data_IF_591700519680
#
_entry.id   IF_591700519680
#
_cell.length_a   1.000
_cell.length_b   1.000
_cell.length_c   1.000
_cell.angle_alpha   90.00
_cell.angle_beta   90.00
_cell.angle_gamma   90.00
#
_symmetry.space_group_name_H-M   'P 1'
#
loop_
_entity.id
_entity.type
_entity.pdbx_description
1 polymer ?
#
# COMPACT_ATOMS: atom_id res chain seq x y z
N UNK A 1 0.91 4.33 -12.16
CA UNK A 1 1.16 3.55 -11.43
C UNK A 1 0.02 2.75 -10.92
N UNK A 2 0.68 1.04 -10.83
CA UNK A 2 -0.58 -0.05 -10.68
C UNK A 2 -1.30 0.19 -9.12
N UNK A 3 -3.07 0.13 -9.57
CA UNK A 3 -4.11 0.51 -8.32
C UNK A 3 -4.44 -0.88 -7.96
N UNK A 4 -5.07 -0.98 -6.92
CA UNK A 4 -5.43 -2.07 -5.95
C UNK A 4 -7.06 -2.50 -6.82
N UNK A 5 -7.68 -1.58 -7.58
CA UNK A 5 -8.90 -2.57 -8.23
C UNK A 5 -8.13 -2.44 -9.70
N UNK A 6 -6.99 -2.86 -10.18
CA UNK A 6 -6.19 -3.78 -11.11
C UNK A 6 -5.67 -5.35 -10.48
N UNK A 7 -5.51 -5.25 -9.21
CA UNK A 7 -5.06 -6.64 -8.59
C UNK A 7 -5.92 -7.40 -7.97
N UNK A 8 -7.25 -6.60 -7.92
CA UNK A 8 -7.99 -7.42 -6.38
C UNK A 8 -8.48 -8.52 -6.98
N UNK A 9 -9.06 -9.54 -5.95
CA UNK A 9 -10.33 -10.35 -6.32
C UNK A 9 -11.82 -9.88 -6.19
N UNK A 10 -12.43 -10.29 -7.24
CA UNK A 10 -13.50 -9.53 -7.90
C UNK A 10 -15.00 -10.69 -6.77
N UNK A 11 -14.57 -11.70 -6.89
CA UNK A 11 -15.05 -12.97 -6.28
C UNK A 11 -14.98 -12.90 -4.51
N UNK A 12 -16.15 -12.33 -3.88
CA UNK A 12 -16.16 -11.61 -2.39
C UNK A 12 -17.13 -12.44 -2.24
N UNK A 13 -17.21 -13.28 -1.16
CA UNK A 13 -18.49 -13.50 -0.16
C UNK A 13 -18.72 -12.27 1.10
N UNK A 14 -19.89 -12.82 1.55
CA UNK A 14 -20.68 -12.01 2.71
C UNK A 14 -21.44 -12.81 3.32
N UNK A 15 -21.19 -11.90 4.37
CA UNK A 15 -22.16 -13.03 5.65
C UNK A 15 -22.75 -11.84 6.65
N UNK A 16 -23.96 -12.30 7.37
CA UNK A 16 -24.81 -11.67 7.87
C UNK A 16 -24.44 -11.67 9.74
N UNK A 17 -24.12 -10.51 9.56
CA UNK A 17 -23.08 -10.46 11.20
C UNK A 17 -23.85 -11.14 12.39
N UNK A 18 -25.27 -11.62 12.28
CA UNK A 18 -26.01 -12.38 13.50
C UNK A 18 -25.25 -13.99 12.99
N UNK A 19 -25.06 -14.57 11.64
CA UNK A 19 -24.80 -16.18 11.67
C UNK A 19 -23.58 -16.21 12.53
N UNK A 20 -23.79 -17.39 12.46
CA UNK A 20 -22.53 -18.53 13.52
C UNK A 20 -21.71 -18.58 13.04
N UNK A 21 -20.61 -18.75 14.01
CA UNK A 21 -19.13 -18.93 13.27
C UNK A 21 -18.76 -20.51 12.59
N UNK A 22 -19.44 -21.00 13.13
CA UNK A 22 -19.75 -22.43 12.00
C UNK A 22 -20.53 -22.05 10.36
N UNK A 23 -21.36 -21.60 10.58
CA UNK A 23 -21.83 -21.16 8.96
C UNK A 23 -20.39 -20.34 8.23
N UNK A 24 -19.92 -19.22 8.93
CA UNK A 24 -18.96 -18.57 8.39
C UNK A 24 -17.67 -19.70 7.90
N UNK A 25 -17.45 -20.36 9.02
CA UNK A 25 -16.62 -21.78 8.21
C UNK A 25 -17.02 -22.44 7.46
N UNK A 26 -18.37 -22.56 6.86
CA UNK A 26 -18.37 -23.41 6.14
C UNK A 26 -18.77 -22.57 4.82
N UNK A 27 -18.67 -21.17 5.14
CA UNK A 27 -18.80 -20.92 3.68
C UNK A 27 -17.37 -20.48 2.83
N UNK A 28 -16.11 -20.18 4.36
CA UNK A 28 -15.09 -19.84 3.94
C UNK A 28 -14.54 -21.50 3.11
N UNK A 29 -14.86 -22.65 3.30
CA UNK A 29 -14.71 -23.73 3.22
C UNK A 29 -14.81 -24.29 1.67
N UNK A 30 -16.20 -23.47 1.13
CA UNK A 30 -16.46 -23.56 0.14
C UNK A 30 -16.02 -23.28 -1.33
N UNK A 31 -14.98 -22.10 -1.09
CA UNK A 31 -14.56 -21.39 -2.31
C UNK A 31 -12.77 -21.70 -2.00
N UNK A 32 -12.33 -21.86 -0.63
CA UNK A 32 -11.47 -21.83 -0.38
C UNK A 32 -10.83 -20.20 0.24
N UNK A 33 -12.36 -19.50 0.39
CA UNK A 33 -12.13 -17.83 1.10
C UNK A 33 -11.28 -18.09 2.36
N UNK A 34 -9.91 -17.45 2.33
CA UNK A 34 -9.71 -16.67 3.71
C UNK A 34 -10.26 -15.70 4.73
N UNK A 35 -11.26 -15.13 4.34
CA UNK A 35 -12.14 -14.20 4.79
C UNK A 35 -13.51 -13.99 4.17
N UNK A 36 -14.39 -13.04 5.24
CA UNK A 36 -15.59 -12.85 4.47
C UNK A 36 -15.93 -11.52 5.07
N UNK A 37 -16.42 -10.49 4.02
CA UNK A 37 -16.92 -9.18 4.38
C UNK A 37 -18.20 -9.41 5.05
N UNK A 38 -18.69 -8.58 6.26
CA UNK A 38 -19.57 -8.46 6.91
C UNK A 38 -20.46 -7.42 6.51
N UNK A 39 -22.25 -8.17 6.29
CA UNK A 39 -23.00 -6.83 5.25
C UNK A 39 -23.64 -5.84 6.43
N UNK A 40 -23.47 -4.80 5.72
CA UNK A 40 -23.76 -3.65 6.61
C UNK A 40 -25.07 -3.89 6.71
N UNK A 41 -25.89 -3.36 8.25
CA UNK A 41 -27.39 -3.30 8.15
C UNK A 41 -28.17 -2.70 7.63
N UNK A 42 -27.73 -1.83 7.26
CA UNK A 42 -28.21 -0.23 6.69
C UNK A 42 -27.04 0.43 6.02
N UNK A 43 -27.64 1.71 5.15
CA UNK A 43 -26.26 2.40 4.32
C UNK A 43 -25.44 2.84 4.92
N UNK A 44 -26.44 3.58 6.42
CA UNK A 44 -25.10 4.18 6.76
C UNK A 44 -24.17 3.33 7.87
N UNK A 45 -24.38 2.16 8.15
CA UNK A 45 -23.83 1.39 8.52
C UNK A 45 -22.67 0.96 7.71
N UNK A 46 -21.03 0.80 9.01
CA UNK A 46 -20.15 0.20 8.01
C UNK A 46 -19.50 -0.92 7.63
N UNK A 47 -18.94 -1.43 6.80
CA UNK A 47 -18.26 -2.81 6.36
C UNK A 47 -17.53 -3.21 7.65
N UNK A 48 -17.94 -4.69 7.62
CA UNK A 48 -17.13 -5.45 9.17
C UNK A 48 -16.14 -6.84 7.89
N UNK A 49 -14.95 -7.15 8.65
CA UNK A 49 -14.34 -8.33 7.90
C UNK A 49 -14.23 -9.77 9.62
N UNK A 50 -14.30 -10.86 9.07
CA UNK A 50 -14.08 -11.63 9.64
C UNK A 50 -13.17 -12.53 8.76
N UNK A 51 -12.05 -12.80 9.35
CA UNK A 51 -11.11 -13.95 8.44
C UNK A 51 -11.15 -15.00 9.85
N UNK A 52 -9.71 -15.85 8.75
CA UNK A 52 -9.33 -17.20 9.33
C UNK A 52 -8.54 -17.49 10.78
N UNK A 53 -8.05 -15.64 10.89
CA UNK A 53 -7.09 -15.23 11.91
C UNK A 53 -7.78 -15.30 13.14
N UNK A 54 -9.41 -14.65 13.07
CA UNK A 54 -9.98 -14.49 13.75
C UNK A 54 -10.96 -15.78 14.27
N UNK A 55 -11.17 -16.47 13.27
CA UNK A 55 -11.52 -17.87 14.28
C UNK A 55 -10.74 -18.47 14.88
N UNK A 56 -9.29 -18.76 14.39
CA UNK A 56 -8.63 -19.14 15.19
C UNK A 56 -8.19 -18.87 16.48
N UNK A 57 -8.36 -17.14 16.64
CA UNK A 57 -7.40 -16.78 17.81
C UNK A 57 -8.93 -16.43 18.66
N UNK A 58 -9.74 -16.35 18.51
CA UNK A 58 -11.00 -15.66 19.12
C UNK A 58 -12.13 -16.82 19.84
N UNK A 59 -11.85 -17.98 18.66
CA UNK A 59 -13.14 -19.29 19.08
C UNK A 59 -12.09 -20.55 19.01
N UNK A 60 -11.52 -20.97 18.56
CA UNK A 60 -10.38 -22.52 18.77
C UNK A 60 -9.84 -22.26 19.20
N UNK A 61 -8.57 -20.94 19.92
CA UNK A 61 -7.83 -21.13 20.29
C UNK A 61 -8.59 -20.84 22.25
N UNK A 62 -9.50 -20.50 22.26
CA UNK A 62 -10.18 -20.92 23.30
C UNK A 62 -11.49 -21.58 23.66
N UNK A 63 -11.26 -22.38 22.69
CA UNK A 63 -11.90 -23.77 22.97
C UNK A 63 -13.67 -23.34 22.76
N UNK A 64 -13.99 -22.53 22.38
CA UNK A 64 -15.47 -21.91 22.19
C UNK A 64 -15.92 -22.98 21.28
N UNK A 65 -17.68 -22.99 21.97
CA UNK A 65 -18.60 -23.77 20.71
C UNK A 65 -19.04 -22.51 19.06
N UNK A 66 -18.19 -22.89 17.82
CA UNK A 66 -18.80 -22.22 16.54
C UNK A 66 -20.08 -21.99 16.53
N UNK A 67 -21.02 -22.59 17.01
CA UNK A 67 -22.16 -23.28 16.49
C UNK A 67 -23.34 -22.19 17.18
N UNK A 68 -22.51 -21.78 18.67
CA UNK A 68 -22.78 -20.45 19.55
C UNK A 68 -22.41 -19.32 19.60
N UNK A 69 -21.26 -19.03 19.20
CA UNK A 69 -20.55 -17.64 19.05
C UNK A 69 -21.66 -17.38 17.32
N UNK A 70 -21.55 -15.89 17.86
CA UNK A 70 -21.96 -15.41 16.23
C UNK A 70 -20.61 -14.48 15.86
N UNK A 71 -20.67 -14.13 14.51
CA UNK A 71 -19.79 -13.21 13.69
C UNK A 71 -19.41 -11.83 14.20
N UNK A 72 -20.57 -11.37 14.64
CA UNK A 72 -20.68 -10.16 15.31
C UNK A 72 -19.62 -10.49 16.65
N UNK A 73 -19.44 -11.36 17.25
CA UNK A 73 -18.66 -11.49 18.95
C UNK A 73 -16.81 -11.39 18.35
N UNK A 74 -16.75 -11.65 16.85
CA UNK A 74 -15.50 -11.97 16.74
C UNK A 74 -14.97 -11.59 15.72
N UNK A 75 -15.33 -10.84 14.29
CA UNK A 75 -15.58 -9.46 13.82
C UNK A 75 -14.63 -8.47 13.79
N UNK A 76 -13.91 -7.71 12.94
CA UNK A 76 -13.51 -6.79 13.09
C UNK A 76 -14.41 -5.09 12.17
N UNK A 77 -15.34 -4.62 12.89
CA UNK A 77 -16.00 -3.53 12.70
C UNK A 77 -16.19 -2.41 13.37
N UNK A 78 -15.91 -1.13 12.29
CA UNK A 78 -15.50 -0.77 10.97
C UNK A 78 -14.33 -1.68 10.43
N UNK A 79 -14.16 -2.23 9.73
CA UNK A 79 -13.11 -2.58 8.98
C UNK A 79 -12.43 -1.60 8.20
N UNK A 80 -11.03 -1.40 7.87
CA UNK A 80 -10.34 -0.32 7.46
C UNK A 80 -10.65 -1.18 5.65
N UNK A 81 -10.95 0.20 4.61
CA UNK A 81 -11.49 -0.31 3.31
C UNK A 81 -10.30 0.47 2.52
N UNK A 82 -10.41 -0.29 1.50
CA UNK A 82 -9.40 0.40 -0.08
C UNK A 82 -10.34 1.16 -1.06
N UNK A 83 -9.76 2.16 -1.22
CA UNK A 83 -10.31 2.76 -2.57
C UNK A 83 -9.82 2.00 -3.61
N UNK A 84 -10.78 1.79 -4.26
CA UNK A 84 -10.19 1.30 -5.73
C UNK A 84 -8.79 1.43 -5.91
N UNK A 85 -8.91 3.21 -6.68
CA UNK A 85 -7.55 3.95 -6.92
C UNK A 85 -6.37 4.30 -6.29
N UNK A 86 -6.29 3.42 -5.09
CA UNK A 86 -4.94 3.23 -4.45
C UNK A 86 -4.21 2.96 -4.91
N UNK A 87 -2.59 3.79 -4.59
CA UNK A 87 -1.75 2.85 -5.65
C UNK A 87 -1.39 1.27 -4.55
N UNK A 88 -0.75 0.24 -5.14
CA UNK A 88 -0.71 -1.02 -4.53
C UNK A 88 0.65 -0.57 -3.48
N UNK A 89 1.44 -0.49 -3.46
CA UNK A 89 2.61 0.47 -2.63
C UNK A 89 1.79 0.95 -1.53
N UNK A 90 0.78 1.72 -1.31
CA UNK A 90 -0.07 2.37 -0.40
C UNK A 90 -0.65 1.39 0.65
N UNK A 91 -1.27 0.86 -0.56
CA UNK A 91 -2.16 -0.92 0.09
C UNK A 91 -1.30 -1.45 0.80
N UNK A 92 0.52 -2.04 0.86
CA UNK A 92 1.25 -2.66 1.03
C UNK A 92 1.74 -1.68 2.02
N UNK A 93 1.75 -0.64 2.68
CA UNK A 93 2.28 -0.03 3.37
C UNK A 93 1.04 0.24 4.45
N UNK A 94 -0.35 0.49 3.80
CA UNK A 94 -1.29 0.15 5.05
C UNK A 94 -1.00 -1.09 5.78
N UNK A 95 -1.42 -2.30 5.22
CA UNK A 95 -1.57 -3.55 5.39
C UNK A 95 -0.22 -4.07 6.46
N UNK A 96 1.06 -3.00 6.42
CA UNK A 96 2.42 -3.57 7.36
C UNK A 96 1.88 -2.84 8.22
N UNK A 97 1.64 -1.57 8.26
CA UNK A 97 1.03 -0.58 9.46
C UNK A 97 -0.03 -1.16 10.62
N UNK A 98 -1.04 -1.59 9.49
CA UNK A 98 -2.28 -1.88 10.59
C UNK A 98 -2.30 -3.47 10.89
N UNK A 99 -1.21 -4.49 10.42
CA UNK A 99 -1.04 -5.49 10.57
C UNK A 99 -2.10 -6.14 9.87
N UNK A 100 -2.64 -6.04 8.00
CA UNK A 100 -3.51 -6.50 7.96
C UNK A 100 -3.17 -7.58 6.88
N UNK A 101 -3.94 -8.50 6.96
CA UNK A 101 -3.29 -9.39 5.35
C UNK A 101 -4.38 -9.77 4.51
N UNK A 102 -5.82 -8.36 4.37
CA UNK A 102 -6.75 -8.19 3.56
C UNK A 102 -7.42 -7.03 3.85
N UNK A 103 -8.02 -6.52 3.24
CA UNK A 103 -8.89 -5.18 2.86
C UNK A 103 -9.68 -5.16 1.87
N UNK A 104 -11.54 -4.97 2.13
CA UNK A 104 -12.03 -4.83 1.39
C UNK A 104 -11.71 -3.69 0.37
N UNK A 105 -12.15 -3.49 -0.57
CA UNK A 105 -12.10 -2.46 -1.42
C UNK A 105 -13.63 -1.79 -1.47
N UNK A 106 -13.92 -0.86 -1.84
CA UNK A 106 -15.05 -0.37 -1.58
C UNK A 106 -15.19 1.17 -2.85
N UNK A 107 -16.53 1.56 -3.31
CA UNK A 107 -16.21 2.55 -4.00
C UNK A 107 -18.02 2.85 -3.76
N UNK A 108 -18.30 3.45 -2.92
CA UNK A 108 -20.21 3.41 -2.61
C UNK A 108 -20.40 1.91 -1.95
N UNK A 109 -19.77 1.07 -2.73
CA UNK A 109 -20.58 -0.72 -2.58
C UNK A 109 -19.06 -1.28 -2.95
N UNK A 110 -19.18 -2.24 -2.03
CA UNK A 110 -18.41 -3.49 -2.09
C UNK A 110 -18.44 -3.61 -3.60
N UNK A 111 -16.94 -3.69 -4.36
CA UNK A 111 -16.50 -4.25 -5.45
C UNK A 111 -15.37 -5.45 -5.52
N UNK A 112 -14.69 -5.59 -4.57
CA UNK A 112 -13.51 -6.52 -4.16
C UNK A 112 -13.21 -6.50 -2.74
N UNK A 113 -12.25 -7.59 -2.65
CA UNK A 113 -11.23 -7.85 -1.89
C UNK A 113 -9.65 -7.78 -1.92
N UNK A 114 -8.82 -7.17 -1.50
CA UNK A 114 -7.36 -7.09 -1.52
C UNK A 114 -6.64 -8.08 -0.85
N UNK A 115 -5.61 -8.66 -0.86
CA UNK A 115 -5.23 -9.55 -0.08
C UNK A 115 -3.41 -9.90 -0.30
N UNK A 116 -2.78 -9.83 0.80
CA UNK A 116 -1.21 -9.85 0.66
C UNK A 116 -0.45 -10.54 -0.33
N UNK A 117 -1.51 -11.66 -0.50
CA UNK A 117 -1.24 -12.99 -1.86
C UNK A 117 -1.97 -12.70 -2.77
N UNK A 118 -2.28 -11.37 -3.14
CA UNK A 118 -2.59 -10.32 -4.66
C UNK A 118 -1.46 -9.87 -4.86
N UNK A 119 -1.01 -9.41 -3.65
CA UNK A 119 0.47 -7.95 -4.27
C UNK A 119 1.60 -8.60 -4.46
N UNK A 120 1.49 -10.01 -3.17
CA UNK A 120 2.95 -11.17 -3.80
C UNK A 120 2.90 -11.89 -5.22
N UNK A 121 1.90 -11.97 -5.75
CA UNK A 121 1.22 -12.21 -7.12
C UNK A 121 2.03 -11.47 -8.29
N UNK A 122 2.65 -9.98 -7.79
CA UNK A 122 2.74 -8.86 -8.84
C UNK A 122 4.97 -9.26 -8.84
N UNK A 123 4.80 -9.99 -10.19
CA UNK A 123 6.11 -9.97 -10.72
C UNK A 123 6.89 -8.73 -10.93
N UNK A 124 6.22 -7.29 -10.86
CA UNK A 124 7.15 -6.41 -11.53
C UNK A 124 7.57 -5.62 -10.39
N UNK A 125 6.88 -5.90 -9.20
CA UNK A 125 7.86 -5.07 -7.95
C UNK A 125 9.22 -6.11 -7.24
N UNK A 126 9.06 -7.22 -7.91
CA UNK A 126 10.69 -7.61 -7.31
C UNK A 126 11.30 -7.46 -8.95
N UNK A 127 11.14 -7.39 -9.49
CA UNK A 127 12.08 -7.15 -11.45
C UNK A 127 11.89 -5.42 -11.37
N UNK A 128 11.15 -4.65 -10.86
CA UNK A 128 11.77 -2.89 -10.80
C UNK A 128 11.21 -2.34 -9.78
N UNK A 129 11.85 -2.72 -8.84
CA UNK A 129 11.33 -1.56 -7.17
C UNK A 129 11.34 -0.16 -7.52
N UNK A 130 9.96 0.43 -7.56
CA UNK A 130 10.27 2.03 -7.72
C UNK A 130 11.64 2.73 -6.83
N UNK A 131 12.32 2.12 -5.53
CA UNK A 131 13.40 3.13 -5.24
C UNK A 131 14.36 3.15 -6.48
N UNK A 132 14.66 1.63 -7.28
CA UNK A 132 15.65 1.58 -7.92
C UNK A 132 15.17 2.57 -8.95
N UNK A 133 14.35 2.85 -9.82
CA UNK A 133 13.73 3.53 -11.04
C UNK A 133 13.58 5.15 -10.56
N UNK A 134 13.44 5.52 -9.42
CA UNK A 134 13.50 7.00 -8.66
C UNK A 134 15.22 7.51 -8.25
N UNK A 135 15.91 6.21 -7.90
CA UNK A 135 17.34 6.12 -7.70
C UNK A 135 18.10 6.60 -9.50
N UNK A 136 17.86 6.35 -10.41
CA UNK A 136 18.13 6.57 -11.80
C UNK A 136 17.31 7.45 -12.56
N UNK A 137 16.35 7.60 -12.21
CA UNK A 137 15.26 9.15 -12.57
C UNK A 137 16.21 10.31 -11.99
N UNK A 138 16.76 10.24 -10.75
CA UNK A 138 17.98 11.35 -9.88
C UNK A 138 19.13 11.49 -10.38
N UNK A 139 19.91 10.30 -10.77
CA UNK A 139 21.09 10.18 -11.78
C UNK A 139 21.24 10.93 -12.77
N UNK A 140 19.65 10.87 -13.74
CA UNK A 140 19.54 11.31 -15.15
C UNK A 140 19.18 12.77 -14.63
N UNK A 141 18.67 13.26 -13.87
CA UNK A 141 18.62 14.75 -13.59
C UNK A 141 19.62 15.83 -13.24
N UNK A 142 20.27 14.90 -12.17
CA UNK A 142 21.79 15.25 -11.85
C UNK A 142 22.92 15.73 -13.52
N UNK A 143 22.71 14.17 -14.40
CA UNK A 143 23.73 14.43 -15.07
C UNK A 143 22.98 15.65 -15.91
N UNK A 144 22.12 15.85 -16.06
CA UNK A 144 21.49 17.07 -16.92
C UNK A 144 21.61 18.37 -16.47
N UNK A 145 21.66 18.03 -14.95
CA UNK A 145 22.24 19.87 -14.39
C UNK A 145 23.54 20.20 -14.39
N UNK A 146 24.52 18.95 -13.65
CA UNK A 146 25.73 19.06 -14.33
C UNK A 146 25.82 19.42 -15.58
N UNK A 147 25.85 18.73 -16.78
CA UNK A 147 26.03 19.64 -18.14
C UNK A 147 25.55 20.60 -18.62
N UNK A 148 24.49 21.24 -17.71
CA UNK A 148 23.86 22.98 -17.89
C UNK A 148 24.50 23.62 -17.11
N UNK A 149 25.14 23.62 -16.14
CA UNK A 149 26.07 24.33 -15.64
C UNK A 149 27.61 24.30 -16.41
N UNK A 150 27.99 23.04 -17.09
CA UNK A 150 29.21 23.26 -17.43
C UNK A 150 29.26 24.01 -19.07
N UNK A 151 27.83 23.98 -19.46
CA UNK A 151 27.95 24.96 -20.67
C UNK A 151 27.36 26.36 -20.48
N UNK A 152 26.86 26.66 -19.45
CA UNK A 152 26.13 28.16 -18.80
C UNK A 152 26.82 28.90 -17.93
N UNK A 153 27.91 28.06 -17.27
CA UNK A 153 28.46 28.98 -16.37
C UNK A 153 27.88 28.46 -14.53
N UNK A 154 28.80 28.02 -13.68
CA UNK A 154 28.10 27.82 -12.34
C UNK A 154 26.48 28.55 -11.87
N UNK A 155 27.22 30.06 -12.19
CA UNK A 155 26.52 31.76 -11.84
C UNK A 155 25.02 31.70 -12.61
N UNK A 156 25.09 30.84 -13.68
CA UNK A 156 23.80 31.07 -14.62
C UNK A 156 22.53 30.70 -13.99
N UNK A 157 21.25 31.62 -14.25
CA UNK A 157 20.00 31.17 -13.94
C UNK A 157 19.67 29.78 -14.10
N UNK A 158 20.11 29.00 -15.26
CA UNK A 158 19.56 27.93 -15.88
C UNK A 158 20.14 26.69 -15.27
N UNK A 159 21.13 27.02 -14.93
CA UNK A 159 22.10 25.89 -14.04
C UNK A 159 21.66 26.28 -12.17
N UNK A 160 20.95 26.97 -11.98
CA UNK A 160 19.90 26.77 -10.51
C UNK A 160 18.95 26.25 -10.90
N UNK A 161 18.10 26.87 -12.12
CA UNK A 161 16.58 26.00 -12.10
C UNK A 161 17.14 24.47 -12.52
N UNK A 162 18.24 23.98 -13.34
CA UNK A 162 18.47 22.36 -13.11
C UNK A 162 18.54 21.78 -12.04
N UNK A 163 19.23 22.73 -10.82
CA UNK A 163 19.65 22.04 -9.75
C UNK A 163 18.11 22.46 -8.43
N UNK A 164 17.67 23.08 -9.08
CA UNK A 164 15.68 23.04 -8.27
C UNK A 164 14.89 21.39 -8.51
N UNK A 165 15.12 21.57 -10.01
CA UNK A 165 14.43 20.69 -10.50
C UNK A 165 15.28 19.27 -10.03
N UNK A 166 16.42 18.74 -9.59
CA UNK A 166 16.86 18.10 -8.47
C UNK A 166 16.55 17.24 -7.37
N UNK A 167 16.40 18.87 -6.29
CA UNK A 167 15.96 19.10 -4.91
C UNK A 167 14.52 18.63 -5.10
N UNK A 168 13.90 19.18 -5.70
CA UNK A 168 12.06 18.93 -5.97
C UNK A 168 12.19 17.18 -5.88
N UNK A 169 13.02 16.59 -6.40
CA UNK A 169 12.90 15.12 -7.36
C UNK A 169 13.72 14.77 -5.98
N UNK A 170 14.44 15.56 -5.67
CA UNK A 170 15.23 14.30 -3.93
C UNK A 170 14.38 14.17 -3.27
N UNK A 171 13.23 15.55 -2.67
CA UNK A 171 12.72 15.94 -2.00
C UNK A 171 11.12 14.92 -1.84
N UNK A 172 11.02 15.02 -2.98
CA UNK A 172 9.80 13.83 -3.43
C UNK A 172 10.00 12.21 -3.10
N UNK A 173 11.39 12.09 -3.64
CA UNK A 173 12.17 10.34 -3.03
C UNK A 173 12.14 10.03 -1.71
N UNK A 174 12.57 11.19 -1.22
CA UNK A 174 12.76 11.08 0.50
C UNK A 174 11.83 11.15 1.38
N UNK A 175 10.34 11.57 0.76
CA UNK A 175 9.06 11.41 1.42
C UNK A 175 8.31 10.22 1.01
N UNK A 176 8.79 9.74 -0.13
CA UNK A 176 8.34 8.47 -0.90
C UNK A 176 8.94 6.86 0.15
N UNK A 177 10.44 7.32 0.31
CA UNK A 177 11.05 6.09 1.09
C UNK A 177 11.09 6.18 2.60
N UNK A 178 10.38 7.52 3.05
CA UNK A 178 10.57 8.07 4.45
C UNK A 178 11.89 8.27 5.26
N UNK A 179 13.28 8.14 4.21
CA UNK A 179 14.34 8.61 4.47
C UNK A 179 14.67 10.38 4.67
N UNK A 180 15.77 10.51 5.39
CA UNK A 180 16.15 11.80 5.75
C UNK A 180 17.63 12.18 4.64
N UNK A 181 17.22 13.39 4.18
CA UNK A 181 18.36 13.55 3.24
C UNK A 181 18.70 14.98 4.20
N UNK A 182 20.31 14.78 4.51
CA UNK A 182 21.28 14.75 5.48
C UNK A 182 21.89 16.15 4.44
N UNK A 183 22.20 16.02 2.77
CA UNK A 183 23.11 16.66 1.98
C UNK A 183 22.15 16.35 0.58
N UNK A 184 22.07 18.02 -0.25
CA UNK A 184 21.84 17.45 -1.36
C UNK A 184 22.73 17.67 -2.17
N UNK A 185 21.85 16.89 -3.55
CA UNK A 185 22.98 16.66 -4.79
C UNK A 185 23.96 17.77 -5.26
N UNK A 186 23.32 19.13 -4.98
CA UNK A 186 24.02 20.31 -5.72
C UNK A 186 25.04 20.88 -4.24
N UNK A 187 25.01 20.52 -2.97
CA UNK A 187 25.83 20.52 -1.97
C UNK A 187 27.12 20.08 -2.43
N UNK A 188 26.72 18.85 -2.65
CA UNK A 188 27.91 17.58 -2.78
C UNK A 188 28.80 17.94 -4.19
N UNK A 189 27.82 18.45 -5.36
CA UNK A 189 28.58 18.90 -6.75
C UNK A 189 29.42 20.00 -6.48
N UNK A 190 28.92 21.23 -5.66
CA UNK A 190 30.08 22.23 -4.85
C UNK A 190 31.13 22.17 -4.48
N UNK A 191 30.91 21.03 -3.37
CA UNK A 191 32.04 20.51 -2.97
C UNK A 191 32.87 19.80 -3.60
N UNK A 192 32.86 19.23 -4.62
CA UNK A 192 33.06 18.50 -5.29
C UNK A 192 34.30 19.39 -6.50
N UNK A 193 33.88 20.92 -6.91
CA UNK A 193 34.34 21.75 -7.61
C UNK A 193 35.87 22.72 -6.52
N UNK A 194 35.30 22.45 -4.95
CA UNK A 194 36.57 23.18 -4.48
C UNK A 194 37.82 22.42 -4.08
N UNK A 195 37.74 20.91 -4.44
CA UNK A 195 38.86 19.80 -4.48
C UNK A 195 39.64 19.87 -6.06
N UNK A 196 38.88 19.77 -6.84
CA UNK A 196 40.08 19.88 -7.93
C UNK A 196 40.36 21.08 -8.83
N UNK A 197 40.59 21.95 -7.72
CA UNK A 197 41.60 23.36 -7.96
C UNK A 197 43.13 22.60 -7.07
#
# INVERSE_FOLDING_TARGET
>A
MLKAADIMTKDVATIRSSATVAEAVKLMRARDWRALIVDRRHEQDAYGIISESDIVYKVIAYGKDPHKIRVYEVMTKPCIAINPDLGVEYVARLFAQHHLHRAPIIQGELIGIISLTDILALSDFIEQPRSLLLEQQLQDEIKKARATCIEKGIHSEECAAAWDAVDEMQSEIAHQTAEKIDRTAFEDYSESLKYEV
#
